data_IF_742074781366
#
_entry.id   IF_742074781366
#
_cell.length_a   1.000
_cell.length_b   1.000
_cell.length_c   1.000
_cell.angle_alpha   90.00
_cell.angle_beta   90.00
_cell.angle_gamma   90.00
#
_symmetry.space_group_name_H-M   'P 1'
#
loop_
_entity.id
_entity.type
_entity.pdbx_description
1 polymer ?
#
# COMPACT_ATOMS: atom_id res chain seq x y z
N UNK A 1 -70.92 -17.84 -40.15
CA UNK A 1 -70.09 -16.94 -39.29
C UNK A 1 -69.14 -17.32 -38.24
N UNK A 2 -67.71 -16.87 -38.77
CA UNK A 2 -67.05 -17.60 -37.78
C UNK A 2 -66.32 -16.75 -37.09
N UNK A 3 -66.07 -17.43 -35.79
CA UNK A 3 -65.90 -16.34 -34.48
C UNK A 3 -64.29 -16.48 -34.47
N UNK A 4 -63.67 -15.13 -34.27
CA UNK A 4 -62.61 -14.99 -34.52
C UNK A 4 -62.30 -14.85 -32.63
N UNK A 5 -61.04 -15.98 -32.11
CA UNK A 5 -60.68 -15.27 -30.82
C UNK A 5 -59.46 -14.54 -30.64
N UNK A 6 -59.28 -13.99 -30.36
CA UNK A 6 -58.21 -12.88 -29.90
C UNK A 6 -57.93 -13.02 -28.94
N UNK A 7 -56.63 -13.93 -29.48
CA UNK A 7 -55.74 -14.14 -27.68
C UNK A 7 -54.41 -12.89 -27.44
N UNK A 8 -55.13 -12.08 -26.10
CA UNK A 8 -54.34 -11.29 -25.90
C UNK A 8 -53.14 -11.53 -25.08
N UNK A 9 -51.90 -11.92 -25.61
CA UNK A 9 -50.63 -12.04 -24.61
C UNK A 9 -50.20 -11.28 -23.94
N UNK A 10 -50.12 -11.28 -22.44
CA UNK A 10 -49.84 -10.43 -21.22
C UNK A 10 -48.24 -10.55 -21.54
N UNK A 11 -47.75 -10.02 -21.89
CA UNK A 11 -45.92 -9.38 -22.04
C UNK A 11 -46.04 -8.56 -20.73
N UNK A 12 -45.27 -9.69 -19.32
CA UNK A 12 -44.71 -9.02 -18.44
C UNK A 12 -43.14 -8.61 -18.27
N UNK A 13 -43.47 -7.44 -18.14
CA UNK A 13 -41.56 -6.45 -18.36
C UNK A 13 -41.72 -6.65 -17.20
N UNK A 14 -40.76 -7.70 -16.64
CA UNK A 14 -40.03 -7.39 -15.57
C UNK A 14 -38.84 -6.44 -15.63
N UNK A 15 -39.27 -5.12 -14.76
CA UNK A 15 -38.34 -3.75 -14.34
C UNK A 15 -37.48 -5.10 -13.67
N UNK A 16 -36.39 -5.31 -13.55
CA UNK A 16 -35.22 -5.23 -13.26
C UNK A 16 -34.59 -3.91 -13.11
N UNK A 17 -34.67 -3.40 -11.28
CA UNK A 17 -34.48 -2.39 -10.75
C UNK A 17 -32.56 -1.91 -10.97
N UNK A 18 -31.91 -1.37 -11.67
CA UNK A 18 -30.52 -1.58 -11.36
C UNK A 18 -30.06 -0.82 -9.98
N UNK A 19 -29.73 -2.27 -9.65
CA UNK A 19 -29.50 -2.40 -7.52
C UNK A 19 -27.92 -1.28 -7.76
N UNK A 20 -28.47 -0.07 -7.41
CA UNK A 20 -27.25 0.67 -7.22
C UNK A 20 -26.92 0.52 -5.63
N UNK A 21 -25.17 -0.09 -6.44
CA UNK A 21 -24.38 -0.76 -5.82
C UNK A 21 -23.99 0.41 -4.51
N UNK A 22 -24.06 0.18 -4.00
CA UNK A 22 -23.57 1.88 -2.71
C UNK A 22 -22.37 1.79 -3.04
N UNK A 23 -22.06 3.38 -2.87
CA UNK A 23 -20.26 3.20 -2.85
C UNK A 23 -19.80 2.73 -1.82
N UNK A 24 -18.25 2.38 -2.27
CA UNK A 24 -17.32 1.80 -1.03
C UNK A 24 -17.09 2.60 0.38
N UNK A 25 -17.23 1.85 1.66
CA UNK A 25 -17.13 3.14 2.82
C UNK A 25 -15.59 2.80 3.28
N UNK A 26 -15.02 3.74 2.39
CA UNK A 26 -13.29 3.55 2.62
C UNK A 26 -13.17 4.30 3.74
N UNK A 27 -12.01 3.46 4.27
CA UNK A 27 -11.12 4.25 5.44
C UNK A 27 -10.21 5.32 5.16
N UNK A 28 -10.37 6.78 5.43
CA UNK A 28 -9.31 7.37 4.92
C UNK A 28 -7.97 7.41 6.24
N UNK A 29 -6.82 7.46 5.28
CA UNK A 29 -5.80 8.08 6.02
C UNK A 29 -4.65 9.09 4.73
N UNK A 30 -3.61 9.36 5.26
CA UNK A 30 -2.46 10.46 4.79
C UNK A 30 -1.71 10.70 4.75
N UNK A 31 -0.79 9.69 5.78
CA UNK A 31 0.62 9.23 5.59
C UNK A 31 0.57 8.19 6.48
N UNK A 32 0.87 7.38 4.93
CA UNK A 32 1.39 5.88 5.05
C UNK A 32 2.76 5.74 4.50
N UNK A 33 3.54 4.97 6.02
CA UNK A 33 4.49 4.61 5.53
C UNK A 33 4.76 2.73 5.30
N UNK A 34 6.03 3.14 4.30
CA UNK A 34 6.02 1.60 4.07
C UNK A 34 7.32 0.34 4.52
N UNK A 35 6.45 -0.42 5.06
CA UNK A 35 7.71 -1.26 5.53
C UNK A 35 7.67 -2.73 5.21
N UNK A 36 8.87 -2.90 4.60
CA UNK A 36 9.36 -4.05 3.62
C UNK A 36 9.53 -5.03 4.70
N UNK A 37 9.03 -6.93 4.73
CA UNK A 37 8.99 -7.29 5.55
C UNK A 37 8.78 -9.05 4.64
N UNK A 38 9.07 -10.35 4.85
CA UNK A 38 8.66 -11.26 4.77
C UNK A 38 9.60 -12.01 3.91
N UNK A 39 10.72 -11.23 3.11
CA UNK A 39 11.57 -11.90 2.35
C UNK A 39 12.44 -12.59 3.33
N UNK A 40 13.55 -13.94 3.22
CA UNK A 40 14.35 -14.25 4.01
C UNK A 40 15.75 -13.35 3.71
N UNK A 41 15.97 -12.47 3.45
CA UNK A 41 17.31 -12.13 2.95
C UNK A 41 16.97 -10.57 3.93
N UNK A 42 15.94 -10.29 4.99
CA UNK A 42 15.94 -9.27 5.60
C UNK A 42 16.44 -9.21 6.86
N UNK A 43 17.14 -8.33 7.04
CA UNK A 43 18.46 -9.02 8.57
C UNK A 43 17.40 -8.08 9.83
N UNK A 44 16.22 -8.26 9.67
CA UNK A 44 15.38 -7.45 10.87
C UNK A 44 13.91 -7.78 10.87
N UNK A 45 13.47 -8.15 11.86
CA UNK A 45 12.03 -8.15 12.80
C UNK A 45 11.17 -6.62 12.60
N UNK A 46 10.15 -6.24 12.40
CA UNK A 46 9.05 -5.37 12.97
C UNK A 46 8.78 -5.77 13.91
N UNK A 47 9.58 -5.80 15.43
CA UNK A 47 9.54 -6.02 16.61
C UNK A 47 9.02 -4.30 17.22
N UNK A 48 8.25 -4.72 18.62
CA UNK A 48 8.14 -3.20 18.86
C UNK A 48 9.36 -2.15 19.20
N UNK A 49 9.93 -2.15 19.30
CA UNK A 49 11.59 -1.63 19.26
C UNK A 49 11.58 -1.05 18.01
N UNK A 50 11.54 -1.58 16.71
CA UNK A 50 11.62 -1.54 15.80
C UNK A 50 10.65 -0.45 15.18
N UNK A 51 9.56 -0.59 15.80
CA UNK A 51 8.19 -0.25 15.12
C UNK A 51 7.86 1.05 16.32
N UNK A 52 8.51 1.44 16.85
CA UNK A 52 8.49 2.52 17.48
C UNK A 52 8.88 3.91 16.76
N UNK A 53 9.53 4.10 16.43
CA UNK A 53 9.81 5.46 15.82
C UNK A 53 8.89 5.39 14.67
N UNK A 54 7.92 4.71 14.10
CA UNK A 54 7.02 4.88 12.83
C UNK A 54 5.60 5.20 13.71
N UNK A 55 6.00 5.14 15.02
CA UNK A 55 4.24 5.27 15.70
C UNK A 55 4.41 6.63 15.87
N UNK A 56 5.10 7.01 17.02
CA UNK A 56 5.54 8.30 17.71
C UNK A 56 7.15 8.89 17.53
N UNK A 57 6.92 10.04 17.65
CA UNK A 57 7.96 11.24 17.48
C UNK A 57 7.92 11.61 18.45
N UNK A 58 9.15 11.68 19.53
CA UNK A 58 9.18 13.16 20.35
C UNK A 58 10.27 13.93 19.45
N UNK A 59 9.87 15.12 19.54
CA UNK A 59 10.40 16.14 19.61
C UNK A 59 11.29 17.38 20.28
N UNK A 60 12.18 18.02 19.93
CA UNK A 60 13.26 18.88 20.38
C UNK A 60 12.50 19.45 21.73
N UNK A 61 11.99 19.63 22.35
CA UNK A 61 11.26 20.30 23.32
C UNK A 61 10.61 18.98 24.37
N UNK A 62 10.73 17.84 23.97
CA UNK A 62 10.68 16.51 24.61
C UNK A 62 9.11 16.31 24.58
N UNK A 63 8.02 17.24 23.72
CA UNK A 63 7.19 16.62 23.40
C UNK A 63 6.56 15.35 22.24
N UNK A 64 6.25 14.69 22.95
CA UNK A 64 5.58 13.33 22.02
C UNK A 64 4.33 13.58 21.07
N UNK A 65 4.58 12.84 19.81
CA UNK A 65 3.29 13.40 18.72
C UNK A 65 2.92 12.04 18.08
N UNK A 66 1.81 11.40 17.65
CA UNK A 66 1.40 10.63 16.94
C UNK A 66 2.34 10.84 15.36
N UNK A 67 2.81 9.91 14.64
CA UNK A 67 3.62 9.84 13.55
C UNK A 67 3.05 9.98 12.25
N UNK A 68 2.79 8.52 11.64
CA UNK A 68 2.45 7.72 10.30
C UNK A 68 0.77 6.98 11.07
N UNK A 69 -0.42 7.40 10.12
CA UNK A 69 -1.32 7.16 10.20
C UNK A 69 -2.23 6.08 9.52
N UNK A 70 -0.98 5.91 8.89
CA UNK A 70 -1.22 4.35 7.83
C UNK A 70 0.54 3.51 7.74
N UNK A 71 0.06 2.33 7.57
CA UNK A 71 1.00 1.17 7.59
C UNK A 71 1.45 0.07 6.59
N UNK A 72 1.90 0.33 5.71
CA UNK A 72 1.96 -0.44 4.41
C UNK A 72 3.02 -1.98 4.53
N UNK A 73 2.57 -2.93 5.00
CA UNK A 73 3.71 -4.13 5.01
C UNK A 73 3.40 -4.83 3.42
N UNK A 74 4.60 -4.98 2.91
CA UNK A 74 5.04 -5.24 1.32
C UNK A 74 6.35 -6.24 1.18
N UNK A 75 6.15 -7.03 0.35
CA UNK A 75 7.73 -7.67 -0.32
C UNK A 75 7.46 -7.95 -1.71
N UNK A 76 8.78 -7.60 -2.08
CA UNK A 76 8.85 -8.05 -3.57
C UNK A 76 9.41 -9.26 -4.06
N UNK A 77 10.10 -9.50 -3.38
CA UNK A 77 11.15 -10.89 -3.56
C UNK A 77 11.17 -12.18 -2.47
N UNK A 78 11.35 -13.22 -2.40
CA UNK A 78 11.30 -13.91 -1.36
C UNK A 78 12.96 -14.60 -0.58
N UNK A 79 13.21 -13.89 -1.38
CA UNK A 79 14.88 -13.78 -0.80
C UNK A 79 15.87 -15.31 -1.08
N UNK A 80 14.96 -15.81 -1.86
CA UNK A 80 15.64 -17.43 -2.27
C UNK A 80 14.82 -17.48 -3.97
N UNK A 81 15.44 -16.63 -4.34
CA UNK A 81 14.97 -16.36 -6.01
C UNK A 81 13.54 -16.39 -6.53
N UNK A 82 12.68 -16.13 -5.68
CA UNK A 82 11.71 -16.24 -6.19
C UNK A 82 10.78 -14.85 -5.99
N UNK A 83 9.77 -14.49 -7.01
CA UNK A 83 9.57 -12.92 -6.51
C UNK A 83 8.14 -12.81 -6.41
N UNK A 84 7.61 -12.03 -5.83
CA UNK A 84 5.88 -11.62 -5.74
C UNK A 84 5.66 -10.49 -6.66
N UNK A 85 6.49 -10.06 -7.51
CA UNK A 85 5.73 -8.99 -9.03
C UNK A 85 6.87 -9.46 -9.69
N UNK A 86 6.90 -8.82 -10.75
CA UNK A 86 7.30 -9.00 -11.82
C UNK A 86 8.51 -7.97 -12.45
N UNK A 87 9.58 -8.50 -13.04
CA UNK A 87 10.67 -7.64 -13.50
C UNK A 87 12.25 -7.66 -12.66
N UNK A 88 11.80 -8.73 -11.04
CA UNK A 88 12.55 -8.96 -10.61
C UNK A 88 13.67 -9.88 -10.44
N UNK A 89 12.66 -11.65 -10.61
CA UNK A 89 13.63 -12.82 -11.32
C UNK A 89 12.70 -12.89 -12.18
N UNK A 90 13.42 -14.63 -12.88
CA UNK A 90 12.38 -15.63 -13.63
C UNK A 90 11.71 -16.34 -12.89
N UNK A 91 11.32 -16.25 -11.48
CA UNK A 91 11.02 -17.47 -10.54
C UNK A 91 9.48 -16.88 -10.34
N UNK A 92 8.56 -17.25 -10.03
CA UNK A 92 7.15 -16.99 -9.68
C UNK A 92 6.83 -17.56 -8.50
N UNK A 93 6.52 -16.70 -7.33
CA UNK A 93 5.91 -17.62 -6.28
C UNK A 93 4.86 -18.07 -5.97
N UNK A 94 4.57 -19.09 -5.39
CA UNK A 94 2.77 -19.95 -5.33
C UNK A 94 2.16 -19.65 -4.21
N UNK A 95 0.93 -20.19 -4.47
CA UNK A 95 0.36 -20.12 -3.19
C UNK A 95 0.60 -20.04 -2.19
N UNK A 96 1.53 -20.77 -1.43
CA UNK A 96 2.46 -21.51 -0.20
C UNK A 96 3.25 -20.22 -0.10
N UNK A 97 3.42 -19.71 -0.87
CA UNK A 97 4.73 -18.33 -0.39
C UNK A 97 3.93 -17.74 -0.39
N UNK A 98 2.48 -17.12 -0.90
CA UNK A 98 1.72 -16.05 -0.53
C UNK A 98 1.06 -16.66 0.58
N UNK A 99 0.62 -17.45 1.13
CA UNK A 99 0.29 -17.93 2.49
C UNK A 99 1.35 -17.41 3.11
N UNK A 100 2.25 -17.67 3.53
CA UNK A 100 3.59 -17.62 4.06
C UNK A 100 3.77 -15.85 4.42
N UNK A 101 3.67 -15.33 3.38
CA UNK A 101 3.74 -13.67 3.47
C UNK A 101 2.84 -13.25 4.42
N UNK A 102 1.52 -13.64 4.09
CA UNK A 102 0.22 -13.08 4.87
C UNK A 102 0.22 -13.38 6.37
N UNK A 103 0.87 -14.74 6.27
CA UNK A 103 0.84 -15.57 8.00
C UNK A 103 2.02 -14.56 8.90
N UNK A 104 3.03 -14.16 8.23
CA UNK A 104 4.27 -13.68 8.34
C UNK A 104 3.91 -12.22 8.81
N UNK A 105 2.59 -10.82 8.05
CA UNK A 105 2.37 -10.08 8.62
C UNK A 105 1.42 -10.23 9.48
N UNK A 106 0.61 -10.85 10.13
CA UNK A 106 0.28 -11.25 10.60
C UNK A 106 0.33 -12.22 11.88
N UNK A 107 1.31 -11.96 12.49
CA UNK A 107 1.99 -12.78 13.62
C UNK A 107 1.50 -11.61 14.76
N UNK A 108 1.36 -12.23 15.86
CA UNK A 108 1.16 -11.71 17.31
C UNK A 108 2.25 -10.63 17.92
N UNK A 109 3.61 -10.94 17.38
CA UNK A 109 4.80 -10.45 17.97
C UNK A 109 5.43 -9.25 16.98
N UNK A 110 5.34 -9.93 16.04
CA UNK A 110 6.01 -9.04 15.19
C UNK A 110 5.11 -8.32 13.85
N UNK A 111 5.69 -7.38 13.06
CA UNK A 111 4.73 -6.72 12.01
C UNK A 111 3.58 -6.04 12.47
N UNK A 112 2.15 -6.25 12.09
CA UNK A 112 1.19 -5.97 12.68
C UNK A 112 0.99 -6.13 13.97
N UNK A 113 1.21 -6.91 14.80
CA UNK A 113 1.08 -7.54 15.85
C UNK A 113 2.05 -6.43 16.89
N UNK A 114 3.20 -6.47 16.06
CA UNK A 114 3.91 -5.13 17.16
C UNK A 114 3.25 -4.02 16.71
N UNK A 115 2.99 -3.37 15.98
CA UNK A 115 2.26 -2.35 15.99
C UNK A 115 1.10 -2.27 16.67
N UNK A 116 0.12 -3.16 16.70
CA UNK A 116 -0.90 -3.13 17.65
C UNK A 116 -0.78 -2.73 18.56
N UNK A 117 0.81 -3.34 19.85
CA UNK A 117 1.08 -3.32 21.08
C UNK A 117 1.89 -2.04 21.18
N UNK A 118 2.84 -1.73 20.01
CA UNK A 118 3.70 -0.40 20.36
C UNK A 118 2.38 0.59 20.43
N UNK A 119 1.35 1.38 19.31
CA UNK A 119 0.18 2.10 19.75
C UNK A 119 -0.43 1.98 20.73
N UNK A 120 -0.31 0.61 21.62
CA UNK A 120 -1.43 0.70 23.22
C UNK A 120 -0.59 0.84 23.89
N UNK A 121 1.17 0.94 23.24
CA UNK A 121 1.80 1.88 24.81
C UNK A 121 1.71 3.00 24.46
N UNK A 122 1.92 3.80 23.21
CA UNK A 122 2.00 4.89 23.20
C UNK A 122 0.53 5.62 23.67
N UNK A 123 -1.00 5.15 23.32
CA UNK A 123 -1.83 5.29 24.14
C UNK A 123 -2.18 5.69 25.45
N UNK A 124 -1.03 5.38 26.15
CA UNK A 124 -0.42 5.16 27.53
C UNK A 124 -0.40 7.03 28.13
N UNK A 125 0.37 7.32 26.95
CA UNK A 125 1.43 8.60 26.96
C UNK A 125 0.70 9.69 26.42
N UNK A 126 0.00 9.70 25.33
CA UNK A 126 -0.80 10.53 24.42
C UNK A 126 -1.88 10.49 24.35
N UNK A 127 -2.78 9.22 25.35
CA UNK A 127 -4.12 9.36 24.78
C UNK A 127 -4.51 8.40 23.58
N UNK A 128 -5.93 8.32 23.38
CA UNK A 128 -6.30 7.54 22.17
C UNK A 128 -6.35 8.52 20.90
N UNK A 129 -5.37 7.79 19.92
CA UNK A 129 -5.34 8.91 18.49
C UNK A 129 -7.18 8.98 18.32
N UNK A 130 -7.59 9.80 17.07
CA UNK A 130 -8.55 10.60 17.15
C UNK A 130 -9.29 9.01 16.07
N UNK A 131 -8.37 8.58 15.28
CA UNK A 131 -8.66 7.19 14.82
C UNK A 131 -7.82 6.05 14.69
N UNK A 132 -8.06 5.00 14.90
CA UNK A 132 -7.56 3.66 14.86
C UNK A 132 -6.21 3.87 13.39
N UNK A 133 -4.99 3.68 13.68
CA UNK A 133 -4.20 3.54 12.53
C UNK A 133 -4.50 2.42 11.63
N UNK A 134 -3.85 2.51 10.68
CA UNK A 134 -4.44 2.35 9.17
C UNK A 134 -3.30 1.33 9.16
N UNK A 135 -4.27 -0.26 8.39
CA UNK A 135 -2.89 -1.82 7.75
C UNK A 135 -3.23 -1.57 6.38
N UNK A 136 -2.62 -1.63 5.65
CA UNK A 136 -2.64 -2.13 4.16
C UNK A 136 -1.68 -3.21 3.75
N UNK A 137 -1.86 -3.58 2.90
CA UNK A 137 -1.32 -5.30 2.76
C UNK A 137 -0.90 -5.36 1.07
N UNK A 138 0.61 -5.86 1.02
CA UNK A 138 0.60 -5.78 -0.29
C UNK A 138 0.08 -7.27 -1.02
N UNK A 139 -0.41 -7.15 -1.67
CA UNK A 139 -1.09 -8.29 -2.77
C UNK A 139 -0.22 -8.48 -4.11
N UNK A 140 0.67 -9.80 -3.61
CA UNK A 140 1.27 -10.47 -4.49
C UNK A 140 0.69 -10.24 -6.32
N UNK A 141 1.43 -10.07 -7.31
CA UNK A 141 1.07 -10.00 -8.31
C UNK A 141 0.75 -11.60 -9.31
N UNK A 142 -0.32 -11.91 -9.83
CA UNK A 142 -0.48 -13.07 -10.05
C UNK A 142 0.45 -13.34 -11.58
N UNK A 143 1.56 -13.97 -11.67
CA UNK A 143 2.07 -13.86 -12.92
C UNK A 143 1.47 -14.21 -14.18
N UNK A 144 1.25 -13.72 -15.44
CA UNK A 144 1.03 -14.50 -16.08
C UNK A 144 1.63 -16.12 -16.73
N UNK A 145 0.66 -16.79 -16.99
CA UNK A 145 1.44 -18.00 -17.60
C UNK A 145 2.11 -18.96 -16.59
N UNK A 146 1.68 -19.02 -15.22
CA UNK A 146 2.14 -19.99 -14.31
C UNK A 146 1.24 -21.13 -14.26
N UNK A 147 1.16 -22.07 -14.28
CA UNK A 147 0.52 -23.01 -14.23
C UNK A 147 0.38 -24.13 -13.04
N UNK A 148 1.21 -23.54 -11.90
CA UNK A 148 1.48 -24.44 -10.92
C UNK A 148 1.07 -23.71 -9.68
N UNK A 149 0.48 -22.32 -9.92
CA UNK A 149 0.19 -21.67 -8.92
C UNK A 149 -0.40 -22.13 -7.29
N UNK A 150 -1.48 -22.96 -7.69
CA UNK A 150 -2.38 -23.38 -6.53
C UNK A 150 -3.89 -23.86 -7.01
N UNK A 151 -4.60 -23.65 -5.78
CA UNK A 151 -5.83 -23.99 -5.85
C UNK A 151 -6.93 -22.69 -5.31
N UNK A 152 -7.86 -22.97 -6.45
CA UNK A 152 -8.80 -21.67 -5.70
C UNK A 152 -10.05 -22.53 -4.60
N UNK A 153 -10.41 -22.06 -3.82
CA UNK A 153 -11.40 -22.47 -2.41
C UNK A 153 -12.31 -23.81 -2.92
N UNK A 154 -12.62 -24.06 -4.02
CA UNK A 154 -13.47 -25.12 -4.91
C UNK A 154 -12.45 -26.28 -4.67
N UNK A 155 -11.01 -26.03 -4.85
CA UNK A 155 -9.92 -27.27 -5.00
C UNK A 155 -9.34 -27.20 -6.17
N UNK A 156 -9.95 -26.07 -7.40
CA UNK A 156 -10.20 -26.35 -8.71
C UNK A 156 -8.02 -25.63 -8.91
N UNK A 157 -7.71 -26.75 -10.09
CA UNK A 157 -6.08 -26.08 -10.38
C UNK A 157 -6.43 -24.52 -10.72
N UNK A 158 -5.45 -23.72 -10.65
CA UNK A 158 -5.78 -22.35 -11.20
C UNK A 158 -4.69 -22.55 -12.88
N UNK A 159 -4.71 -21.86 -13.88
CA UNK A 159 -4.11 -21.55 -14.64
C UNK A 159 -3.82 -20.09 -15.01
N UNK A 160 -2.85 -19.79 -14.28
CA UNK A 160 -2.55 -18.32 -14.64
C UNK A 160 -2.23 -17.81 -15.89
N UNK A 161 -2.33 -18.63 -17.14
CA UNK A 161 -2.67 -18.12 -18.31
C UNK A 161 -4.20 -17.31 -18.85
N UNK A 162 -5.01 -17.42 -17.84
CA UNK A 162 -6.07 -17.20 -18.02
C UNK A 162 -6.53 -16.33 -17.00
N UNK A 163 -7.09 -15.00 -17.41
CA UNK A 163 -7.46 -13.82 -16.69
C UNK A 163 -8.05 -14.09 -15.56
N UNK A 164 -9.51 -14.70 -15.60
CA UNK A 164 -10.21 -15.25 -14.73
C UNK A 164 -9.35 -16.25 -13.35
N UNK A 165 -8.59 -16.84 -13.83
CA UNK A 165 -8.01 -17.79 -12.85
C UNK A 165 -6.23 -16.85 -11.91
N UNK A 166 -6.85 -15.59 -12.48
CA UNK A 166 -5.30 -14.66 -11.75
C UNK A 166 -6.46 -13.94 -10.83
N UNK A 167 -7.65 -13.28 -11.30
CA UNK A 167 -8.49 -12.89 -10.44
C UNK A 167 -8.65 -13.46 -9.30
N UNK A 168 -9.14 -15.24 -9.72
CA UNK A 168 -8.96 -15.75 -8.61
C UNK A 168 -8.53 -15.96 -7.71
N UNK A 169 -7.19 -16.55 -7.79
CA UNK A 169 -5.75 -16.14 -7.38
C UNK A 169 -5.57 -14.90 -6.04
N UNK A 170 -6.18 -13.71 -6.46
CA UNK A 170 -5.88 -12.84 -5.62
C UNK A 170 -6.92 -12.43 -4.70
N UNK A 171 -8.40 -13.08 -5.49
CA UNK A 171 -9.81 -13.07 -4.36
C UNK A 171 -9.23 -13.92 -3.20
N UNK A 172 -8.84 -15.48 -3.74
CA UNK A 172 -8.16 -16.11 -2.89
C UNK A 172 -7.39 -15.45 -1.36
N UNK A 173 -6.49 -14.56 -1.81
CA UNK A 173 -5.31 -14.30 -1.11
C UNK A 173 -5.82 -13.08 -0.20
N UNK A 174 -6.89 -12.19 -0.58
CA UNK A 174 -8.06 -10.72 -0.12
C UNK A 174 -8.36 -11.52 0.74
N UNK A 175 -9.44 -12.72 0.77
CA UNK A 175 -10.44 -13.44 1.53
C UNK A 175 -9.17 -14.22 2.49
N UNK A 176 -7.90 -14.74 2.68
CA UNK A 176 -7.27 -15.07 3.29
C UNK A 176 -6.88 -14.07 4.74
N UNK A 177 -6.25 -12.79 3.92
CA UNK A 177 -5.57 -12.14 4.90
C UNK A 177 -7.07 -11.61 5.79
N UNK A 178 -7.97 -11.29 4.90
CA UNK A 178 -9.21 -10.53 5.92
C UNK A 178 -9.62 -11.59 7.02
N UNK A 179 -9.60 -12.97 6.96
CA UNK A 179 -9.97 -14.15 7.53
C UNK A 179 -9.45 -14.25 8.58
N UNK A 180 -7.51 -14.09 8.86
CA UNK A 180 -6.35 -13.83 9.66
C UNK A 180 -6.25 -12.65 10.32
N UNK A 181 -6.58 -11.70 9.70
CA UNK A 181 -6.50 -10.39 10.16
C UNK A 181 -7.54 -10.65 11.54
N UNK A 182 -9.27 -10.39 11.31
CA UNK A 182 -9.98 -10.86 12.04
C UNK A 182 -9.51 -11.76 13.31
N UNK A 183 -9.31 -12.85 12.53
CA UNK A 183 -8.67 -13.93 13.80
C UNK A 183 -7.88 -13.59 14.94
N UNK A 184 -6.96 -12.40 14.66
CA UNK A 184 -5.59 -11.81 15.41
C UNK A 184 -6.40 -11.17 16.27
N UNK A 185 -7.49 -10.35 16.06
CA UNK A 185 -8.41 -9.79 16.74
C UNK A 185 -7.61 -8.32 17.64
N UNK A 186 -7.11 -7.62 16.77
CA UNK A 186 -6.16 -6.96 16.84
C UNK A 186 -7.36 -5.57 17.32
N UNK A 187 -6.71 -4.48 18.58
CA UNK A 187 -7.45 -3.84 18.96
C UNK A 187 -7.47 -2.05 18.75
N UNK A 188 -5.73 -1.59 17.94
CA UNK A 188 -5.48 -0.70 17.65
C UNK A 188 -5.62 -0.25 16.23
N UNK A 189 -5.51 -1.40 15.37
CA UNK A 189 -5.22 -1.41 13.80
C UNK A 189 -6.74 -1.91 13.00
N UNK A 190 -6.93 -1.31 12.30
CA UNK A 190 -7.87 -1.90 11.03
C UNK A 190 -7.10 -1.86 10.20
N UNK A 191 -7.43 -3.41 9.35
CA UNK A 191 -7.50 -3.47 7.99
C UNK A 191 -8.27 -2.69 6.79
N UNK A 192 -7.57 -1.85 6.29
CA UNK A 192 -7.89 -0.28 5.38
C UNK A 192 -8.07 -0.83 3.85
N UNK A 193 -7.03 -2.07 3.74
CA UNK A 193 -6.83 -1.83 1.94
C UNK A 193 -5.81 -2.75 1.87
N UNK A 194 -5.49 -2.61 0.08
CA UNK A 194 -4.26 -3.79 -0.24
C UNK A 194 -3.65 -2.79 -0.95
N UNK A 195 -2.52 -3.42 -1.25
CA UNK A 195 -1.48 -2.59 -2.01
C UNK A 195 -1.02 -3.32 -3.62
N UNK A 196 -1.59 -2.97 -4.95
CA UNK A 196 -1.10 -3.35 -5.84
C UNK A 196 0.64 -3.32 -5.85
N UNK A 197 1.35 -4.59 -6.11
CA UNK A 197 2.83 -4.59 -5.59
C UNK A 197 3.49 -4.66 -7.18
N UNK A 198 2.83 -4.69 -8.48
CA UNK A 198 3.32 -4.30 -9.24
C UNK A 198 3.05 -2.70 -9.88
N UNK A 199 3.86 -1.95 -10.09
CA UNK A 199 4.16 -0.77 -10.22
C UNK A 199 3.92 -0.44 -11.93
N UNK A 200 3.61 -0.93 -12.61
CA UNK A 200 3.26 -0.47 -13.87
C UNK A 200 1.84 -1.55 -14.39
N UNK A 201 0.88 -0.87 -15.26
CA UNK A 201 -0.09 -1.96 -15.44
C UNK A 201 0.44 -2.87 -16.81
N UNK A 202 1.26 -2.69 -17.58
CA UNK A 202 1.37 -3.45 -18.65
C UNK A 202 0.91 -4.74 -18.40
N UNK A 203 1.49 -5.93 -17.52
CA UNK A 203 1.22 -7.58 -17.13
C UNK A 203 -0.06 -7.74 -16.98
N UNK A 204 -0.80 -6.82 -16.06
CA UNK A 204 -2.34 -6.74 -15.23
C UNK A 204 -3.04 -5.72 -15.63
N UNK A 205 -2.96 -4.73 -16.58
CA UNK A 205 -4.56 -4.14 -17.18
C UNK A 205 -5.78 -5.32 -17.24
N UNK A 206 -5.43 -6.15 -17.51
CA UNK A 206 -6.94 -7.12 -17.95
C UNK A 206 -7.43 -7.04 -16.98
N UNK A 207 -6.88 -7.71 -15.73
CA UNK A 207 -7.71 -7.87 -14.48
C UNK A 207 -7.76 -6.88 -13.08
N UNK A 208 -6.57 -5.68 -13.25
CA UNK A 208 -6.63 -4.90 -12.43
C UNK A 208 -7.61 -4.40 -11.57
N UNK A 209 -8.94 -3.94 -12.50
CA UNK A 209 -9.92 -3.69 -12.31
C UNK A 209 -10.95 -3.78 -11.39
N UNK A 210 -11.38 -6.11 -11.95
CA UNK A 210 -12.20 -6.80 -11.38
C UNK A 210 -11.51 -6.82 -9.91
N UNK A 211 -10.52 -6.59 -9.89
CA UNK A 211 -9.56 -6.91 -8.00
C UNK A 211 -9.93 -5.73 -7.13
N UNK A 212 -10.18 -4.67 -8.56
CA UNK A 212 -10.45 -3.31 -7.15
C UNK A 212 -12.32 -3.42 -7.03
N UNK A 213 -12.82 -3.87 -7.68
CA UNK A 213 -13.97 -3.86 -7.52
C UNK A 213 -14.81 -5.02 -6.32
N UNK A 214 -14.00 -5.93 -6.56
CA UNK A 214 -13.75 -6.99 -5.09
C UNK A 214 -13.45 -6.20 -3.96
N UNK A 215 -12.57 -5.40 -4.29
CA UNK A 215 -12.21 -4.71 -2.63
C UNK A 215 -13.10 -3.83 -2.20
N UNK A 216 -13.26 -3.34 -3.25
CA UNK A 216 -14.39 -2.28 -3.15
C UNK A 216 -15.85 -2.89 -2.79
N UNK A 217 -16.02 -4.13 -2.62
CA UNK A 217 -17.10 -4.60 -2.30
C UNK A 217 -17.05 -5.41 -0.66
N UNK A 218 -15.94 -5.20 0.01
CA UNK A 218 -15.65 -5.19 1.41
C UNK A 218 -15.24 -4.22 1.57
N UNK A 219 -15.44 -3.05 1.41
CA UNK A 219 -15.08 -1.23 2.21
C UNK A 219 -13.60 -1.44 2.33
N UNK A 220 -12.93 -2.38 1.51
CA UNK A 220 -11.71 -2.24 1.46
C UNK A 220 -10.55 -1.19 0.04
N UNK A 221 -9.85 -0.20 0.45
CA UNK A 221 -8.86 0.55 -0.81
C UNK A 221 -7.96 -0.73 -1.42
N UNK A 222 -8.07 -0.35 -2.41
CA UNK A 222 -7.39 -0.18 -3.84
C UNK A 222 -5.90 0.81 -3.97
N UNK A 223 -4.67 0.06 -3.44
CA UNK A 223 -3.49 1.16 -3.32
C UNK A 223 -2.56 0.75 -4.40
N UNK A 224 -1.77 1.88 -5.15
CA UNK A 224 -1.64 1.83 -5.84
C UNK A 224 0.14 2.83 -5.92
N UNK A 225 1.63 2.65 -6.22
CA UNK A 225 2.64 3.12 -6.40
C UNK A 225 3.00 2.93 -7.26
N UNK A 226 2.48 3.89 -8.70
CA UNK A 226 3.28 4.21 -9.82
C UNK A 226 4.70 4.73 -10.01
N UNK A 227 5.51 4.21 -10.86
CA UNK A 227 6.42 4.84 -10.76
C UNK A 227 6.35 6.08 -11.81
N UNK A 228 7.48 6.46 -12.08
CA UNK A 228 7.34 8.04 -12.95
C UNK A 228 7.18 8.15 -14.08
N UNK A 229 5.82 8.26 -14.64
CA UNK A 229 5.43 7.85 -16.23
C UNK A 229 5.92 6.12 -16.62
N UNK A 230 5.24 5.23 -15.61
CA UNK A 230 4.86 3.80 -15.29
C UNK A 230 3.69 3.65 -16.51
N UNK A 231 3.51 2.66 -17.40
CA UNK A 231 2.00 2.35 -17.83
C UNK A 231 1.13 2.16 -17.30
N UNK A 232 0.00 3.30 -17.46
CA UNK A 232 -1.27 3.16 -16.38
C UNK A 232 -1.09 4.21 -15.50
N UNK A 233 -0.37 5.06 -15.12
CA UNK A 233 -0.48 6.17 -14.10
C UNK A 233 -1.12 7.17 -14.40
N UNK A 234 -1.30 7.55 -15.33
CA UNK A 234 -2.26 8.66 -16.06
C UNK A 234 -3.88 7.57 -15.85
N UNK A 235 -3.86 6.91 -15.52
CA UNK A 235 -5.28 5.73 -15.84
C UNK A 235 -5.84 5.15 -14.66
N UNK A 236 -4.79 5.65 -13.75
CA UNK A 236 -5.05 4.86 -12.10
C UNK A 236 -6.50 4.77 -11.52
N UNK A 237 -7.42 5.61 -11.89
CA UNK A 237 -8.91 5.89 -11.32
C UNK A 237 -9.56 4.60 -12.53
N UNK A 238 -9.27 4.88 -13.67
CA UNK A 238 -9.90 3.88 -14.62
C UNK A 238 -9.70 2.35 -14.70
N UNK A 239 -8.65 2.32 -13.82
CA UNK A 239 -8.04 0.68 -13.73
C UNK A 239 -8.13 0.39 -12.40
N UNK A 240 -8.99 1.45 -11.65
CA UNK A 240 -9.94 0.74 -10.42
C UNK A 240 -9.15 0.81 -9.17
N UNK A 241 -8.17 1.79 -8.87
CA UNK A 241 -7.59 2.57 -7.64
C UNK A 241 -8.08 3.20 -7.09
N UNK A 242 -8.21 3.41 -5.80
CA UNK A 242 -8.82 4.34 -5.15
C UNK A 242 -8.06 5.57 -4.73
N UNK A 243 -6.55 5.11 -4.38
CA UNK A 243 -5.04 6.15 -3.95
C UNK A 243 -4.14 5.31 -4.67
N UNK A 244 -3.70 6.57 -5.35
CA UNK A 244 -2.46 5.76 -6.14
C UNK A 244 -1.45 6.95 -6.13
N UNK A 245 -0.02 6.90 -5.39
CA UNK A 245 1.45 7.85 -5.00
C UNK A 245 2.14 7.45 -6.32
N UNK A 246 2.28 8.62 -6.89
CA UNK A 246 3.40 8.84 -8.15
C UNK A 246 4.85 9.01 -7.22
N UNK A 247 5.42 7.65 -7.40
CA UNK A 247 6.86 7.80 -7.06
C UNK A 247 7.78 8.72 -8.48
N UNK A 248 8.46 9.88 -7.77
CA UNK A 248 9.09 10.66 -8.45
C UNK A 248 10.55 9.80 -9.03
N UNK A 249 11.04 8.75 -8.52
CA UNK A 249 12.46 7.75 -8.63
C UNK A 249 13.62 9.34 -8.79
N UNK A 250 13.65 10.08 -7.57
CA UNK A 250 14.57 11.02 -8.05
C UNK A 250 15.54 10.60 -6.28
N UNK A 251 15.32 9.65 -5.74
CA UNK A 251 16.18 9.35 -4.16
C UNK A 251 17.45 8.68 -4.89
N UNK A 252 17.65 7.66 -5.76
CA UNK A 252 18.58 6.44 -6.03
C UNK A 252 19.71 6.66 -7.33
N UNK A 253 18.94 7.66 -7.78
CA UNK A 253 20.42 8.37 -8.95
C UNK A 253 20.42 9.64 -8.91
N UNK A 254 22.03 9.84 -8.60
CA UNK A 254 22.39 11.45 -8.80
C UNK A 254 22.13 12.32 -9.77
N UNK A 255 22.11 11.88 -11.25
CA UNK A 255 22.15 12.04 -12.28
C UNK A 255 20.65 12.45 -12.81
N UNK A 256 19.76 12.18 -11.82
CA UNK A 256 18.45 12.88 -11.85
C UNK A 256 18.14 14.22 -11.57
N UNK A 257 17.83 14.56 -11.74
CA UNK A 257 17.91 16.36 -11.32
C UNK A 257 16.69 16.75 -10.57
N UNK A 258 17.21 17.75 -9.66
CA UNK A 258 16.08 18.36 -8.90
C UNK A 258 14.91 18.99 -9.73
N UNK A 259 14.81 18.94 -11.12
CA UNK A 259 13.46 19.15 -11.40
C UNK A 259 12.74 18.01 -11.86
N UNK A 260 12.82 17.05 -11.72
CA UNK A 260 12.05 15.45 -11.63
C UNK A 260 11.12 16.15 -10.87
N UNK A 261 11.71 16.46 -8.97
CA UNK A 261 10.21 16.41 -8.06
C UNK A 261 9.19 17.43 -8.59
N UNK A 262 9.48 18.90 -9.12
CA UNK A 262 8.76 19.88 -9.52
C UNK A 262 7.58 19.42 -10.51
N UNK A 263 8.61 18.25 -11.43
CA UNK A 263 7.36 17.63 -12.74
C UNK A 263 6.51 16.46 -12.29
N UNK A 264 7.34 15.43 -11.30
CA UNK A 264 5.92 14.81 -10.61
C UNK A 264 5.04 15.11 -9.61
N UNK A 265 5.37 16.31 -9.14
CA UNK A 265 4.32 17.06 -8.46
C UNK A 265 3.08 17.81 -9.53
N UNK A 266 3.78 18.12 -10.78
CA UNK A 266 2.80 18.56 -11.83
C UNK A 266 1.56 17.90 -11.74
N UNK A 267 2.53 16.22 -12.38
CA UNK A 267 1.69 15.46 -12.97
C UNK A 267 0.79 15.00 -12.16
N UNK A 268 1.27 14.62 -10.69
CA UNK A 268 0.42 14.65 -9.77
C UNK A 268 -1.21 15.22 -9.11
N UNK A 269 -0.59 16.50 -10.14
CA UNK A 269 -1.67 17.96 -9.80
C UNK A 269 -2.79 17.45 -11.29
N UNK A 270 -2.35 17.35 -11.88
CA UNK A 270 -2.79 17.17 -13.68
C UNK A 270 -3.40 15.88 -13.60
N UNK A 271 -3.32 14.23 -13.13
CA UNK A 271 -3.83 13.21 -13.04
C UNK A 271 -4.69 13.39 -11.60
N UNK A 272 -4.52 14.09 -10.86
CA UNK A 272 -5.11 13.55 -9.37
C UNK A 272 -4.59 12.26 -8.86
N UNK A 273 -3.45 12.52 -8.74
CA UNK A 273 -2.39 11.33 -8.00
C UNK A 273 -2.06 12.19 -6.71
N UNK A 274 -1.63 11.32 -5.47
CA UNK A 274 -0.84 11.37 -4.44
C UNK A 274 0.36 11.11 -4.58
N UNK A 275 1.05 11.27 -3.71
CA UNK A 275 2.95 11.68 -4.02
C UNK A 275 3.35 10.41 -2.63
N UNK A 276 4.51 9.91 -3.63
CA UNK A 276 5.42 9.18 -2.53
C UNK A 276 6.44 9.48 -2.41
N UNK A 277 7.21 10.05 -1.19
CA UNK A 277 8.48 10.54 -0.96
C UNK A 277 9.25 9.42 -0.58
N UNK A 278 10.89 9.39 -1.33
CA UNK A 278 11.45 7.70 -1.29
C UNK A 278 12.78 8.55 -1.00
N UNK A 279 13.22 7.68 0.22
CA UNK A 279 14.51 7.69 0.72
C UNK A 279 15.02 6.34 1.15
N UNK A 280 16.37 6.43 1.72
CA UNK A 280 17.01 4.17 1.76
C UNK A 280 17.63 5.01 2.71
N UNK A 281 18.78 4.22 2.97
CA UNK A 281 19.87 3.84 4.14
C UNK A 281 20.93 4.75 3.65
N UNK A 282 21.04 4.89 2.57
CA UNK A 282 22.01 6.03 1.81
C UNK A 282 21.98 7.66 2.38
N UNK A 283 20.60 7.97 3.33
CA UNK A 283 20.71 9.03 3.50
C UNK A 283 21.65 9.16 4.66
N UNK A 284 22.11 8.47 5.36
CA UNK A 284 23.43 8.47 6.60
C UNK A 284 24.58 8.48 5.92
N UNK A 285 24.66 8.10 4.16
CA UNK A 285 26.21 8.05 3.70
C UNK A 285 26.22 9.29 2.64
N UNK A 286 25.33 10.43 2.47
CA UNK A 286 25.68 11.26 1.30
C UNK A 286 24.83 12.06 0.85
N UNK A 287 23.84 11.15 1.15
CA UNK A 287 22.35 11.56 0.48
C UNK A 287 20.84 12.15 1.15
N UNK A 288 21.42 12.27 2.22
CA UNK A 288 20.64 13.09 3.30
C UNK A 288 19.79 14.38 2.67
N UNK A 289 20.78 15.09 1.62
CA UNK A 289 20.35 16.42 0.76
C UNK A 289 19.32 16.04 -0.14
N UNK A 290 18.77 14.89 -0.63
CA UNK A 290 18.06 14.37 -1.49
C UNK A 290 16.95 14.54 -0.36
N UNK A 291 16.71 13.82 0.73
CA UNK A 291 15.33 13.84 0.87
C UNK A 291 14.83 15.32 1.34
N UNK A 292 15.50 15.93 2.22
CA UNK A 292 15.98 17.94 2.02
C UNK A 292 15.01 18.29 0.63
N UNK A 293 15.51 17.93 -0.21
CA UNK A 293 15.05 18.35 -1.40
C UNK A 293 13.69 17.79 -1.38
N UNK A 294 13.07 16.40 -1.08
CA UNK A 294 12.08 16.22 -1.43
C UNK A 294 11.21 17.01 -0.47
N UNK A 295 11.30 17.10 0.65
CA UNK A 295 10.67 17.92 1.56
C UNK A 295 10.31 19.34 0.89
N UNK A 296 11.51 19.75 0.12
CA UNK A 296 11.37 21.32 -0.10
C UNK A 296 10.10 21.42 -1.37
N UNK A 297 10.82 20.53 -2.08
CA UNK A 297 10.02 20.52 -3.19
C UNK A 297 8.38 20.05 -2.92
N UNK A 298 8.40 19.49 -2.53
CA UNK A 298 6.46 18.87 -1.87
C UNK A 298 6.33 20.41 -1.30
N UNK A 299 6.80 21.16 -0.33
CA UNK A 299 6.14 22.44 0.12
C UNK A 299 6.01 23.31 -0.68
N UNK A 300 6.93 23.62 -1.78
CA UNK A 300 7.22 24.44 -2.67
C UNK A 300 6.12 24.07 -3.54
N UNK A 301 5.77 23.14 -4.19
CA UNK A 301 4.73 22.68 -5.79
C UNK A 301 3.11 22.69 -4.22
N UNK A 302 3.16 22.91 -3.76
CA UNK A 302 2.14 22.38 -2.53
C UNK A 302 1.32 21.46 -2.29
N UNK A 303 2.22 20.28 -2.69
CA UNK A 303 1.93 18.74 -3.12
C UNK A 303 2.24 18.21 -1.15
N UNK A 304 2.35 18.97 -0.34
CA UNK A 304 2.43 18.64 0.90
C UNK A 304 1.01 19.43 1.57
N UNK A 305 0.31 20.42 0.93
CA UNK A 305 -0.76 20.72 1.52
C UNK A 305 -2.03 20.51 0.96
N UNK A 306 -1.85 19.61 -0.17
CA UNK A 306 -3.07 18.83 -1.04
C UNK A 306 -3.04 17.15 -0.96
N UNK A 307 -2.08 16.34 -0.98
CA UNK A 307 -1.70 15.81 -1.03
C UNK A 307 -1.43 14.50 0.06
N UNK A 308 -2.23 13.02 0.11
CA UNK A 308 -1.60 12.31 0.59
C UNK A 308 -0.89 11.97 0.33
N UNK A 309 0.08 11.34 1.34
CA UNK A 309 1.82 11.19 1.21
C UNK A 309 2.39 9.42 1.66
N UNK A 310 2.75 8.80 0.65
CA UNK A 310 3.58 7.50 1.22
C UNK A 310 4.99 7.43 1.08
N UNK A 311 5.46 6.78 2.02
CA UNK A 311 6.93 6.72 1.87
C UNK A 311 7.75 5.74 2.18
N UNK A 312 8.42 5.63 1.33
CA UNK A 312 9.49 4.60 0.88
C UNK A 312 10.81 4.82 2.11
N UNK A 313 11.32 4.29 2.40
CA UNK A 313 12.11 4.50 3.63
C UNK A 313 14.00 3.27 3.49
N UNK A 314 13.13 2.46 2.35
CA UNK A 314 14.34 1.14 2.28
C UNK A 314 13.70 0.12 2.92
N UNK A 315 14.75 -0.33 3.80
CA UNK A 315 14.15 -1.60 5.14
C UNK A 315 14.34 -0.91 6.25
N UNK A 316 15.20 0.21 6.63
CA UNK A 316 15.29 0.44 8.61
C UNK A 316 16.06 2.04 8.29
N UNK A 317 15.64 2.97 7.31
CA UNK A 317 16.43 3.91 7.08
C UNK A 317 15.86 4.53 8.26
N UNK A 318 14.50 5.01 8.72
CA UNK A 318 14.49 5.92 9.68
C UNK A 318 14.65 5.59 11.04
N UNK A 319 14.32 4.30 11.26
CA UNK A 319 14.87 3.66 12.58
C UNK A 319 16.62 3.78 12.66
N UNK A 320 17.71 4.13 11.63
CA UNK A 320 18.63 3.90 11.62
C UNK A 320 19.40 5.59 12.61
N UNK A 321 18.28 6.00 11.45
CA UNK A 321 18.21 7.91 12.07
C UNK A 321 18.35 8.21 13.52
N UNK A 322 16.57 7.31 13.83
CA UNK A 322 16.65 7.48 14.74
C UNK A 322 17.51 6.66 15.83
N UNK A 323 18.37 5.98 15.99
CA UNK A 323 18.60 5.44 16.78
C UNK A 323 20.79 6.37 16.41
N UNK A 324 20.87 7.02 15.77
CA UNK A 324 22.08 7.66 15.38
C UNK A 324 22.51 8.28 16.13
N UNK A 325 23.80 8.19 17.17
CA UNK A 325 24.45 9.48 17.97
C UNK A 325 25.14 10.34 16.87
N UNK A 326 24.95 10.60 15.40
CA UNK A 326 25.66 11.56 14.79
C UNK A 326 24.66 13.04 14.21
N UNK A 327 24.98 13.94 14.44
CA UNK A 327 24.26 15.26 14.72
C UNK A 327 23.85 15.33 13.77
N UNK A 328 24.04 15.28 12.31
CA UNK A 328 23.35 15.35 11.15
C UNK A 328 22.59 14.22 10.69
N UNK A 329 22.61 13.31 11.59
CA UNK A 329 21.68 12.22 11.00
C UNK A 329 20.37 12.73 12.17
N UNK A 330 20.64 13.08 13.27
CA UNK A 330 19.35 13.49 14.25
C UNK A 330 18.97 15.06 13.56
N UNK A 331 19.55 15.72 12.91
CA UNK A 331 19.22 17.01 12.59
C UNK A 331 17.52 16.46 11.34
N UNK A 332 18.34 15.34 10.33
CA UNK A 332 17.73 15.18 9.54
C UNK A 332 16.27 14.41 9.98
N UNK A 333 16.73 13.37 10.96
CA UNK A 333 15.22 12.72 11.61
C UNK A 333 14.48 13.30 12.27
N UNK A 334 14.69 14.86 12.63
CA UNK A 334 13.74 15.75 13.78
C UNK A 334 13.11 16.42 12.72
N UNK A 335 13.90 16.69 11.57
CA UNK A 335 13.67 17.46 10.14
C UNK A 335 12.53 16.91 9.34
N UNK A 336 12.53 15.55 8.96
CA UNK A 336 11.98 14.66 8.45
C UNK A 336 10.40 14.38 9.39
N UNK A 337 10.58 14.00 10.99
CA UNK A 337 9.80 13.78 11.71
C UNK A 337 8.78 15.03 11.93
N UNK A 338 9.24 15.96 11.87
CA UNK A 338 8.49 17.16 11.82
C UNK A 338 7.56 17.44 10.64
N UNK A 339 8.14 17.32 9.42
CA UNK A 339 7.32 17.54 8.38
C UNK A 339 6.49 16.44 8.20
N UNK A 340 6.28 15.30 8.49
CA UNK A 340 5.24 14.46 9.05
C UNK A 340 4.38 14.76 9.87
N UNK A 341 4.50 15.06 11.15
CA UNK A 341 3.55 15.54 12.15
C UNK A 341 2.93 16.73 11.82
N UNK A 342 3.38 17.78 11.06
CA UNK A 342 2.76 18.93 10.80
C UNK A 342 2.19 18.72 8.78
N UNK A 343 2.06 17.75 8.68
CA UNK A 343 1.19 17.71 7.14
C UNK A 343 -0.12 17.98 7.78
N UNK A 344 -0.64 19.01 6.58
CA UNK A 344 -1.75 19.39 7.02
C UNK A 344 -3.29 18.72 6.53
N UNK A 345 -2.78 17.40 5.75
CA UNK A 345 -3.66 17.09 5.32
C UNK A 345 -3.97 15.69 5.69
N UNK A 346 -5.22 15.90 7.27
CA UNK A 346 -5.89 14.89 8.22
C UNK A 346 -6.51 15.06 8.37
#
# INVERSE_FOLDING_TARGET
>A
MKKLLLLMGLILFVVVSPQTLSAAKLMTYHDMVLLYSGGYHRTHYWDVAHTKPYVTYVDENGKEHWMFDAFLYLEIHTGRGKMFASGYTDRPTDQQDWKRLADHYLQADTCVGALDKTIEAAKQRLGKPETKHKVVIGLPEPLKNQKNWGTASDGRKLDLAKDEDRIEACRWYIDYVCKRFKEMKFKNVELAGFYWIAEEATNTRTIIHQVGEYLNKLDLSFNWIPWFRSDGFEEWKELGFNYAYLQPNFFFNETVPYSRLNDACKLAKEFDLDMEMEFDERVQTGFGYRLYDYMKAFKQNGCWHTKRLAYYQGCLALYNLYVSDKKEDKDLYHTFCKFVVEHPVK
#
